data_IF_839108248676
#
_entry.id   IF_839108248676
#
_cell.length_a   1.000
_cell.length_b   1.000
_cell.length_c   1.000
_cell.angle_alpha   90.00
_cell.angle_beta   90.00
_cell.angle_gamma   90.00
#
_symmetry.space_group_name_H-M   'P 1'
#
loop_
_entity.id
_entity.type
_entity.pdbx_description
1 polymer ?
#
# COMPACT_ATOMS: atom_id res chain seq x y z
N UNK A 1 9.62 3.49 2.84
CA UNK A 1 8.35 3.50 2.20
C UNK A 1 8.23 3.29 0.52
N UNK A 2 8.00 2.19 -0.29
CA UNK A 2 8.14 2.16 -1.64
C UNK A 2 6.94 2.62 -2.43
N UNK A 3 7.33 3.48 -3.54
CA UNK A 3 5.84 3.95 -4.49
C UNK A 3 5.73 2.66 -5.54
N UNK A 4 4.63 2.71 -6.13
CA UNK A 4 4.56 1.36 -7.19
C UNK A 4 3.44 1.88 -7.87
N UNK A 5 3.21 1.28 -9.41
CA UNK A 5 1.69 0.93 -9.72
C UNK A 5 1.23 -0.44 -9.66
N UNK A 6 0.23 -0.72 -9.69
CA UNK A 6 -0.54 -2.06 -10.04
C UNK A 6 -1.31 -1.70 -11.15
N UNK A 7 -1.53 -3.02 -12.14
CA UNK A 7 -2.80 -2.69 -12.99
C UNK A 7 -3.54 -4.29 -12.01
N UNK A 8 -4.79 -3.47 -12.21
CA UNK A 8 -6.50 -4.08 -11.67
C UNK A 8 -6.99 -4.65 -13.21
N UNK A 9 -7.08 -5.85 -12.89
CA UNK A 9 -8.03 -6.71 -14.33
C UNK A 9 -9.58 -6.75 -13.41
N UNK A 10 -10.75 -6.19 -14.00
CA UNK A 10 -11.80 -6.63 -13.96
C UNK A 10 -12.60 -7.01 -14.60
N UNK A 11 -14.15 -8.38 -14.46
CA UNK A 11 -15.10 -8.27 -15.64
C UNK A 11 -16.16 -7.70 -15.11
N UNK A 12 -16.54 -7.53 -16.30
CA UNK A 12 -17.91 -7.00 -16.68
C UNK A 12 -19.11 -8.41 -15.35
N UNK A 13 -19.57 -7.15 -14.68
CA UNK A 13 -20.60 -8.07 -13.53
C UNK A 13 -19.79 -9.06 -12.11
N UNK A 14 -18.12 -8.77 -12.62
CA UNK A 14 -17.15 -9.22 -11.06
C UNK A 14 -17.40 -8.32 -10.42
N UNK A 15 -16.18 -8.63 -9.26
CA UNK A 15 -15.59 -7.92 -8.25
C UNK A 15 -15.18 -6.34 -8.79
N UNK A 16 -15.21 -5.36 -8.07
CA UNK A 16 -15.04 -3.91 -8.33
C UNK A 16 -13.35 -3.89 -7.99
N UNK A 17 -12.80 -2.47 -8.18
CA UNK A 17 -11.36 -2.37 -8.35
C UNK A 17 -11.38 -2.31 -6.62
N UNK A 18 -12.21 -1.55 -5.50
CA UNK A 18 -11.89 -1.61 -4.10
C UNK A 18 -12.37 -3.33 -3.67
N UNK A 19 -12.96 -4.14 -4.06
CA UNK A 19 -13.17 -5.30 -4.04
C UNK A 19 -11.87 -6.62 -3.87
N UNK A 20 -10.95 -6.06 -5.10
CA UNK A 20 -9.41 -6.76 -5.58
C UNK A 20 -8.72 -6.11 -4.51
N UNK A 21 -8.50 -5.26 -4.07
CA UNK A 21 -7.65 -4.34 -3.54
C UNK A 21 -7.94 -4.56 -2.06
N UNK A 22 -9.07 -4.35 -1.62
CA UNK A 22 -8.93 -4.63 0.15
C UNK A 22 -8.45 -5.62 0.42
N UNK A 23 -8.19 -7.05 0.19
CA UNK A 23 -7.69 -8.24 0.68
C UNK A 23 -5.76 -7.73 1.02
N UNK A 24 -5.50 -6.89 0.46
CA UNK A 24 -4.03 -6.20 0.21
C UNK A 24 -3.87 -5.28 1.24
N UNK A 25 -4.71 -4.19 1.56
CA UNK A 25 -4.89 -3.02 2.07
C UNK A 25 -4.15 -3.22 3.20
N UNK A 26 -2.82 -2.25 4.14
CA UNK A 26 -2.86 -2.23 5.34
C UNK A 26 -3.97 -1.56 6.43
N UNK A 27 -3.84 -2.20 7.92
CA UNK A 27 -4.95 -1.84 8.78
C UNK A 27 -4.66 0.01 9.04
N UNK A 28 -4.24 1.05 8.08
CA UNK A 28 -3.66 2.16 8.13
C UNK A 28 -4.82 2.57 8.31
N UNK A 29 -4.91 3.03 10.16
CA UNK A 29 -6.72 3.64 10.82
C UNK A 29 -8.10 2.81 10.62
N UNK A 30 -7.67 1.52 11.19
CA UNK A 30 -8.78 0.99 11.25
C UNK A 30 -10.18 0.70 9.95
N UNK A 31 -8.96 0.94 8.59
CA UNK A 31 -10.50 0.73 7.40
C UNK A 31 -9.93 -0.45 6.77
N UNK A 32 -9.12 -1.60 7.19
CA UNK A 32 -8.86 -2.94 6.92
C UNK A 32 -10.16 -3.76 7.18
N UNK A 33 -11.38 -4.81 6.58
CA UNK A 33 -11.88 -4.79 7.07
C UNK A 33 -11.46 -6.17 7.99
N UNK A 34 -12.29 -6.33 8.80
CA UNK A 34 -11.95 -7.31 10.06
C UNK A 34 -11.35 -8.62 9.74
N UNK A 35 -12.46 -9.29 8.50
CA UNK A 35 -12.35 -10.50 7.71
C UNK A 35 -10.11 -10.94 6.98
N UNK A 36 -9.56 -9.78 7.05
CA UNK A 36 -8.52 -9.61 6.61
C UNK A 36 -7.46 -9.41 7.53
N UNK A 37 -7.68 -9.40 8.81
CA UNK A 37 -7.20 -8.97 10.15
C UNK A 37 -6.36 -10.27 10.81
N UNK A 38 -5.61 -10.12 11.42
CA UNK A 38 -4.98 -11.58 12.32
C UNK A 38 -4.24 -10.41 13.25
N UNK A 39 -4.77 -11.35 14.28
CA UNK A 39 -3.89 -10.82 15.30
C UNK A 39 -2.85 -10.90 15.79
N UNK A 40 -1.69 -10.18 15.96
CA UNK A 40 -0.89 -10.64 16.90
C UNK A 40 -0.29 -10.27 18.31
N UNK A 41 -0.34 -12.07 19.23
CA UNK A 41 0.14 -11.60 20.12
C UNK A 41 1.49 -11.19 20.52
N UNK A 42 1.53 -10.44 21.14
CA UNK A 42 3.04 -9.92 21.94
C UNK A 42 2.57 -9.74 23.56
N UNK A 43 2.48 -10.73 24.41
CA UNK A 43 2.04 -10.18 26.22
C UNK A 43 2.99 -10.17 26.35
N UNK A 44 4.22 -11.34 26.42
CA UNK A 44 4.98 -12.00 26.82
C UNK A 44 6.40 -10.41 26.86
N UNK A 45 6.31 -9.76 25.78
CA UNK A 45 7.28 -8.62 25.17
C UNK A 45 6.35 -7.42 26.29
N UNK A 46 5.71 -7.07 26.45
CA UNK A 46 4.79 -6.17 26.78
C UNK A 46 4.66 -6.08 28.34
N UNK A 47 4.94 -7.58 29.13
CA UNK A 47 4.89 -7.89 30.35
C UNK A 47 6.32 -7.89 31.01
N UNK A 48 6.95 -8.38 29.96
CA UNK A 48 8.82 -8.56 30.37
C UNK A 48 9.34 -6.72 30.15
N UNK A 49 9.05 -5.85 29.53
CA UNK A 49 9.16 -4.20 29.35
C UNK A 49 8.21 -3.99 30.59
N UNK A 50 7.19 -4.14 30.62
CA UNK A 50 6.90 -3.44 31.89
C UNK A 50 7.28 -4.13 33.26
N UNK A 51 7.87 -4.88 33.45
CA UNK A 51 8.83 -5.65 34.37
C UNK A 51 10.16 -5.09 35.05
N UNK A 52 10.51 -4.05 33.67
CA UNK A 52 12.10 -3.64 33.74
C UNK A 52 11.58 -2.00 33.56
N UNK A 53 9.97 -1.39 33.46
CA UNK A 53 9.84 -0.23 33.37
C UNK A 53 9.73 1.07 34.68
N UNK A 54 10.66 1.26 34.65
CA UNK A 54 10.91 2.23 35.64
C UNK A 54 9.86 3.54 35.90
N UNK A 55 9.39 4.13 34.74
CA UNK A 55 8.63 5.21 34.84
C UNK A 55 7.50 4.91 34.94
N UNK A 56 6.54 4.19 35.91
CA UNK A 56 5.15 3.44 35.20
C UNK A 56 3.90 4.45 35.57
N UNK A 57 4.51 5.52 36.73
CA UNK A 57 3.56 6.87 36.63
C UNK A 57 3.22 7.27 35.31
N UNK A 58 4.31 7.14 34.65
CA UNK A 58 3.77 7.83 32.99
C UNK A 58 2.97 7.39 32.44
N UNK A 59 2.22 6.51 33.08
CA UNK A 59 1.63 5.77 32.23
C UNK A 59 0.37 4.75 33.62
N UNK A 60 -0.04 5.78 34.16
CA UNK A 60 -1.27 5.80 35.38
C UNK A 60 -0.74 4.38 35.94
N UNK A 61 0.20 4.08 36.16
CA UNK A 61 0.71 2.25 36.46
C UNK A 61 -0.20 1.67 35.92
N UNK A 62 -0.58 1.38 34.91
CA UNK A 62 -1.40 0.60 34.09
C UNK A 62 -0.55 -0.05 33.09
N UNK A 63 -0.71 -1.40 32.94
CA UNK A 63 0.25 -1.95 31.71
C UNK A 63 -0.38 -2.01 30.44
N UNK A 64 -1.72 -1.62 30.52
CA UNK A 64 -2.88 -1.45 29.56
C UNK A 64 -2.34 -0.05 28.75
N UNK A 65 -2.37 0.88 29.40
CA UNK A 65 -1.90 2.26 28.85
C UNK A 65 -0.94 1.95 28.68
N UNK A 66 0.52 1.59 28.84
CA UNK A 66 1.62 1.31 28.72
C UNK A 66 1.94 0.40 27.32
N UNK A 67 0.98 -0.74 27.10
CA UNK A 67 1.14 -1.68 25.81
C UNK A 67 0.25 -0.45 24.73
N UNK A 68 -0.50 0.52 24.92
CA UNK A 68 -1.28 0.86 23.79
C UNK A 68 -0.06 2.89 23.67
N UNK A 69 0.13 3.46 25.00
CA UNK A 69 1.18 4.22 24.47
C UNK A 69 2.72 4.04 23.93
N UNK A 70 3.33 3.16 24.33
CA UNK A 70 4.76 2.88 24.10
C UNK A 70 4.67 2.01 22.75
N UNK A 71 3.66 0.67 23.06
CA UNK A 71 3.70 0.19 21.69
C UNK A 71 2.60 -0.19 20.38
N UNK A 72 1.79 0.96 20.46
CA UNK A 72 0.58 1.21 20.37
C UNK A 72 -0.30 -0.04 20.38
N UNK A 73 -0.41 -1.20 21.17
CA UNK A 73 -0.88 -2.78 20.97
C UNK A 73 -2.34 -2.20 22.00
N UNK A 74 -3.26 -2.74 21.37
CA UNK A 74 -4.60 -3.13 22.21
C UNK A 74 -4.33 -4.15 22.76
N UNK A 75 -5.63 -4.44 24.00
CA UNK A 75 -5.85 -5.57 24.53
C UNK A 75 -7.04 -6.02 23.84
N UNK A 76 -6.98 -7.61 23.50
CA UNK A 76 -7.60 -8.25 23.03
C UNK A 76 -7.82 -9.80 23.59
N UNK A 77 -9.23 -10.06 23.91
CA UNK A 77 -9.12 -11.43 25.15
C UNK A 77 -8.24 -11.42 26.25
N UNK A 78 -7.49 -10.58 26.92
CA UNK A 78 -6.51 -10.87 27.90
C UNK A 78 -5.49 -10.42 27.21
N UNK A 79 -4.96 -10.48 26.18
CA UNK A 79 -4.13 -10.63 25.50
C UNK A 79 -3.36 -9.22 24.94
N UNK A 80 -2.17 -8.81 24.81
CA UNK A 80 -1.64 -7.65 24.49
C UNK A 80 -1.49 -7.70 22.91
N UNK A 81 -1.66 -6.85 21.92
CA UNK A 81 -1.38 -7.13 20.55
C UNK A 81 -1.38 -6.29 19.63
N UNK A 82 -1.74 -6.40 18.84
CA UNK A 82 -1.84 -5.25 17.81
C UNK A 82 -2.69 -6.60 16.28
N UNK A 83 -3.49 -5.79 15.23
CA UNK A 83 -4.57 -6.25 14.32
C UNK A 83 -3.31 -5.81 13.02
N UNK A 84 -3.12 -7.33 12.20
CA UNK A 84 -2.41 -6.69 10.63
C UNK A 84 -2.52 -7.68 9.87
N UNK A 85 -3.05 -7.07 8.58
CA UNK A 85 -3.01 -7.72 7.46
C UNK A 85 -2.00 -8.53 7.30
N UNK A 86 -2.00 -9.91 7.22
CA UNK A 86 -0.30 -10.57 7.00
C UNK A 86 -0.42 -10.51 5.07
N UNK A 87 -1.75 -10.25 4.45
CA UNK A 87 -1.42 -10.00 3.02
C UNK A 87 -0.92 -8.60 2.77
N UNK A 88 -1.07 -8.12 3.47
CA UNK A 88 -0.93 -5.98 2.96
C UNK A 88 0.40 -5.94 2.29
N UNK A 89 0.25 -5.20 1.06
CA UNK A 89 0.92 -4.78 0.25
C UNK A 89 0.92 -2.82 0.62
N UNK A 90 0.11 -2.32 0.67
CA UNK A 90 -0.03 -1.06 0.97
C UNK A 90 -0.92 -0.49 2.04
N UNK A 91 -0.88 0.93 2.02
CA UNK A 91 -1.13 1.59 3.09
C UNK A 91 -2.84 2.39 2.12
N UNK A 92 -2.75 2.91 1.31
CA UNK A 92 -3.34 3.72 0.34
C UNK A 92 -3.18 3.47 -0.86
N UNK A 93 -4.11 3.53 -1.80
CA UNK A 93 -4.03 3.26 -3.40
C UNK A 93 -5.10 4.72 -4.06
N UNK A 94 -5.00 4.89 -5.17
CA UNK A 94 -5.84 5.71 -6.03
C UNK A 94 -5.58 5.57 -7.62
N UNK A 95 -6.53 5.52 -8.17
CA UNK A 95 -6.43 5.46 -9.65
C UNK A 95 -6.05 6.64 -10.23
N UNK A 96 -5.09 6.28 -11.30
CA UNK A 96 -4.60 7.47 -11.75
C UNK A 96 -3.81 8.67 -11.06
N UNK A 97 -3.28 8.11 -10.09
CA UNK A 97 -1.95 9.36 -8.82
C UNK A 97 -0.76 9.62 -9.38
N UNK A 98 -0.03 9.85 -8.97
CA UNK A 98 1.60 9.86 -9.26
C UNK A 98 1.91 9.95 -10.83
N UNK A 99 1.62 8.65 -10.82
CA UNK A 99 1.65 7.60 -12.51
C UNK A 99 1.09 7.85 -13.28
N UNK A 100 -0.20 8.90 -13.82
CA UNK A 100 -1.15 8.78 -14.28
C UNK A 100 -1.03 8.61 -15.83
N UNK A 101 -2.16 7.91 -16.86
CA UNK A 101 -2.57 8.26 -17.54
C UNK A 101 -1.42 7.49 -18.81
N UNK A 102 -1.37 6.10 -18.55
CA UNK A 102 -0.19 5.19 -18.99
C UNK A 102 -1.09 4.13 -19.67
N UNK A 103 -1.95 4.03 -19.81
CA UNK A 103 -2.78 3.52 -21.01
C UNK A 103 -2.85 4.19 -22.04
N UNK A 104 -2.81 3.55 -23.57
CA UNK A 104 -3.39 4.21 -24.55
C UNK A 104 -4.56 3.96 -25.46
N UNK A 105 -5.37 4.76 -25.98
CA UNK A 105 -6.69 4.42 -26.42
C UNK A 105 -6.89 5.45 -27.52
N UNK A 106 -7.37 5.35 -28.36
CA UNK A 106 -7.25 6.16 -29.89
C UNK A 106 -6.83 7.40 -29.38
N UNK A 107 -5.48 7.54 -29.00
CA UNK A 107 -4.47 8.47 -29.42
C UNK A 107 -4.05 9.31 -28.29
N UNK A 108 -5.10 9.01 -26.90
CA UNK A 108 -5.16 10.05 -25.51
C UNK A 108 -4.78 8.39 -24.62
N UNK A 109 -4.11 9.28 -23.83
CA UNK A 109 -3.04 8.87 -22.35
C UNK A 109 -4.70 8.74 -21.69
N UNK A 110 -4.99 7.21 -20.69
CA UNK A 110 -6.27 7.15 -19.62
C UNK A 110 -5.28 6.40 -18.71
N UNK A 111 -6.18 6.42 -17.86
CA UNK A 111 -5.75 5.60 -16.30
C UNK A 111 -6.70 3.94 -16.16
N UNK A 112 -7.57 4.29 -17.12
CA UNK A 112 -8.49 3.10 -17.08
C UNK A 112 -8.87 2.71 -18.69
N UNK A 113 -9.04 1.47 -18.96
CA UNK A 113 -9.74 1.24 -20.39
C UNK A 113 -10.02 -0.25 -20.29
N UNK A 114 -10.81 -0.57 -21.54
CA UNK A 114 -11.01 -2.09 -22.01
C UNK A 114 -10.14 -2.67 -22.89
N UNK A 115 -9.60 -3.63 -21.79
CA UNK A 115 -8.35 -4.76 -22.41
C UNK A 115 -8.54 -4.51 -24.12
N UNK A 116 -9.40 -4.85 -24.88
CA UNK A 116 -9.01 -4.77 -26.46
C UNK A 116 -9.43 -3.17 -26.87
N UNK A 117 -9.09 -2.20 -26.09
CA UNK A 117 -8.96 -1.01 -26.96
C UNK A 117 -8.08 -0.34 -26.21
N UNK A 118 -7.04 -0.96 -25.71
CA UNK A 118 -5.64 -0.87 -25.39
C UNK A 118 -4.72 -0.86 -26.95
N UNK A 119 -4.10 0.25 -27.18
CA UNK A 119 -3.06 0.73 -28.22
C UNK A 119 -1.98 0.01 -28.22
N UNK A 120 -1.64 -1.00 -27.59
CA UNK A 120 -0.04 -1.50 -27.09
C UNK A 120 1.16 -1.24 -27.76
N UNK A 121 0.65 -0.97 -29.44
CA UNK A 121 1.74 -0.78 -30.38
C UNK A 121 2.21 0.76 -30.50
N UNK A 122 1.05 1.57 -30.43
CA UNK A 122 1.21 2.68 -30.40
C UNK A 122 2.42 3.05 -28.21
N UNK A 123 1.81 2.23 -27.46
CA UNK A 123 2.72 2.69 -26.50
C UNK A 123 4.02 1.88 -26.55
N UNK A 124 4.24 0.68 -27.12
CA UNK A 124 5.51 0.34 -27.49
C UNK A 124 6.61 1.85 -28.49
N UNK A 125 6.04 1.82 -29.63
CA UNK A 125 6.24 2.97 -29.69
C UNK A 125 6.66 4.30 -29.53
N UNK A 126 5.71 4.93 -28.73
CA UNK A 126 5.93 6.31 -27.89
C UNK A 126 7.40 5.81 -26.76
N UNK A 127 6.88 4.38 -25.95
CA UNK A 127 8.50 4.30 -25.29
C UNK A 127 9.17 4.13 -25.75
N UNK A 128 10.03 3.42 -26.73
CA UNK A 128 11.37 3.43 -27.99
C UNK A 128 11.15 5.01 -28.27
N UNK A 129 10.75 5.95 -28.66
CA UNK A 129 11.11 7.09 -28.93
C UNK A 129 10.94 7.88 -27.70
N UNK A 130 10.46 7.66 -26.83
CA UNK A 130 11.74 8.33 -25.10
C UNK A 130 12.17 7.58 -25.05
N UNK A 131 12.77 6.74 -24.86
CA UNK A 131 13.99 6.08 -24.99
C UNK A 131 15.23 6.18 -25.72
N UNK A 132 14.66 6.83 -27.21
CA UNK A 132 15.77 7.38 -28.20
C UNK A 132 16.62 8.57 -27.83
N UNK A 133 15.72 9.21 -27.27
CA UNK A 133 15.53 10.94 -26.80
C UNK A 133 16.43 10.68 -25.40
N UNK A 134 15.78 10.51 -24.95
CA UNK A 134 16.59 10.15 -23.65
C UNK A 134 18.13 9.86 -23.41
N UNK A 135 18.30 8.67 -24.48
CA UNK A 135 19.49 7.82 -25.02
C UNK A 135 20.84 9.58 -26.06
N UNK A 136 19.57 9.84 -26.23
CA UNK A 136 20.51 11.31 -27.27
C UNK A 136 21.05 12.24 -26.32
N UNK A 137 19.94 12.71 -25.23
CA UNK A 137 20.30 13.80 -24.26
C UNK A 137 21.35 13.19 -23.54
N UNK A 138 21.58 12.33 -22.95
CA UNK A 138 22.68 11.72 -22.17
C UNK A 138 23.90 11.28 -23.02
N UNK A 139 23.78 10.65 -24.09
CA UNK A 139 25.51 10.87 -25.14
C UNK A 139 25.99 11.96 -25.57
N UNK A 140 25.40 13.16 -25.05
CA UNK A 140 25.83 14.38 -25.41
C UNK A 140 25.78 14.76 -27.01
N UNK A 141 24.99 14.40 -27.56
CA UNK A 141 24.99 14.33 -29.22
C UNK A 141 24.24 15.67 -29.47
N UNK A 142 23.50 16.40 -28.81
CA UNK A 142 23.18 17.96 -28.68
C UNK A 142 23.90 18.66 -27.92
N UNK A 143 25.07 18.38 -28.82
CA UNK A 143 25.44 20.10 -28.53
C UNK A 143 25.24 21.09 -29.81
N UNK A 144 24.85 21.97 -28.56
CA UNK A 144 24.50 23.30 -29.57
C UNK A 144 24.41 23.63 -30.84
#
# INVERSE_FOLDING_TARGET
MSHFSVAVLTIKGGPTVEDLLAPYQENCGNNCPAEYLKFYDETDEVQKAWAKCQNRDEYDNNIKQFARDYYGYEEHEGKFGYWQNPNAKWDWWQIGGRWKRKLLVNGTWVDSARIKDIDWQGMKRAAAREARVRWKKSSGSESF
#
